data_IF_745466625498
#
_entry.id   IF_745466625498
#
_cell.length_a   1.000
_cell.length_b   1.000
_cell.length_c   1.000
_cell.angle_alpha   90.00
_cell.angle_beta   90.00
_cell.angle_gamma   90.00
#
_symmetry.space_group_name_H-M   'P 1'
#
loop_
_entity.id
_entity.type
_entity.pdbx_description
1 polymer ?
#
# COMPACT_ATOMS: atom_id res chain seq x y z
N UNK A 1 -11.40 2.25 -7.43
CA UNK A 1 -9.85 2.61 -8.26
C UNK A 1 -9.28 1.89 -6.03
N UNK A 2 -8.34 0.67 -6.27
CA UNK A 2 -7.73 0.20 -4.92
C UNK A 2 -6.23 0.19 -5.14
N UNK A 3 -6.01 1.21 -4.08
CA UNK A 3 -4.27 0.86 -3.85
C UNK A 3 -3.95 -0.62 -3.02
N UNK A 4 -2.98 -1.45 -3.31
CA UNK A 4 -2.51 -2.33 -2.72
C UNK A 4 -1.12 -2.35 -2.04
N UNK A 5 -0.74 -2.37 -0.68
CA UNK A 5 0.43 -2.91 0.01
C UNK A 5 0.41 -4.21 -0.20
N UNK A 6 1.94 -4.97 -0.05
CA UNK A 6 2.46 -6.18 -0.03
C UNK A 6 2.30 -6.98 1.34
N UNK A 7 3.03 -7.69 1.44
CA UNK A 7 3.23 -8.14 3.14
C UNK A 7 1.65 -9.36 3.44
N UNK A 8 1.52 -9.66 4.62
CA UNK A 8 0.19 -10.30 5.02
C UNK A 8 -1.03 -9.74 4.27
N UNK A 9 -1.56 -8.79 3.81
CA UNK A 9 -2.56 -8.65 2.82
C UNK A 9 -2.65 -9.20 1.58
N UNK A 10 -1.40 -9.80 1.01
CA UNK A 10 -1.45 -10.77 0.08
C UNK A 10 -2.20 -11.98 0.33
N UNK A 11 -1.97 -12.63 1.60
CA UNK A 11 -2.58 -14.10 1.77
C UNK A 11 -3.97 -13.53 1.93
N UNK A 12 -4.52 -12.32 2.76
CA UNK A 12 -5.97 -11.36 3.72
C UNK A 12 -6.63 -11.83 1.63
N UNK A 13 -5.68 -11.25 1.07
CA UNK A 13 -7.15 -11.07 -0.10
C UNK A 13 -7.09 -12.03 -0.73
N UNK A 14 -6.09 -13.13 -0.83
CA UNK A 14 -5.57 -14.70 -1.82
C UNK A 14 -7.04 -15.63 -1.50
N UNK A 15 -7.07 -14.99 0.01
CA UNK A 15 -8.56 -15.92 0.56
C UNK A 15 -9.90 -15.23 0.94
N UNK A 16 -9.59 -13.90 0.89
CA UNK A 16 -11.02 -13.53 0.97
C UNK A 16 -11.50 -12.68 -0.41
N UNK A 17 -10.78 -12.59 -1.40
CA UNK A 17 -11.86 -12.08 -2.39
C UNK A 17 -12.83 -13.13 -2.89
N UNK A 18 -12.18 -14.58 -3.29
CA UNK A 18 -12.77 -15.58 -3.68
C UNK A 18 -14.32 -15.64 -3.33
N UNK A 19 -14.37 -15.00 -1.82
CA UNK A 19 -15.52 -15.19 -0.68
C UNK A 19 -16.59 -13.53 -1.26
N UNK A 20 -15.92 -12.55 -2.02
CA UNK A 20 -16.79 -11.74 -2.60
C UNK A 20 -17.33 -11.59 -3.36
N UNK A 21 -19.15 -10.88 -3.68
CA UNK A 21 -19.79 -11.47 -4.78
C UNK A 21 -19.67 -9.96 -5.18
N UNK A 22 -19.19 -9.31 -5.90
CA UNK A 22 -19.01 -8.00 -7.13
C UNK A 22 -18.26 -8.14 -8.05
N UNK A 23 -18.72 -6.74 -9.00
CA UNK A 23 -17.84 -6.84 -10.22
C UNK A 23 -16.76 -6.32 -10.78
N UNK A 24 -16.05 -7.68 -10.76
CA UNK A 24 -14.73 -7.35 -10.39
C UNK A 24 -14.11 -6.96 -12.27
N UNK A 25 -14.76 -6.91 -13.23
CA UNK A 25 -14.13 -6.05 -14.04
C UNK A 25 -14.32 -4.60 -13.92
N UNK A 26 -15.24 -4.48 -13.08
CA UNK A 26 -14.95 -2.35 -12.96
C UNK A 26 -13.61 -2.13 -11.96
N UNK A 27 -12.81 -3.17 -11.32
CA UNK A 27 -11.59 -2.89 -10.87
C UNK A 27 -10.19 -2.25 -11.34
N UNK A 28 -9.56 -1.38 -11.37
CA UNK A 28 -8.58 -1.24 -11.15
C UNK A 28 -7.83 -1.33 -9.93
N UNK A 29 -6.50 -2.09 -10.26
CA UNK A 29 -5.79 -2.68 -9.37
C UNK A 29 -4.18 -1.90 -9.54
N UNK A 30 -3.56 -0.83 -8.69
CA UNK A 30 -2.61 -0.28 -8.10
C UNK A 30 -1.91 -0.76 -6.52
N UNK A 31 -0.70 -0.69 -6.79
CA UNK A 31 0.66 -0.24 -5.50
C UNK A 31 1.00 0.48 -5.00
N UNK A 32 0.11 0.29 -3.62
CA UNK A 32 0.71 1.37 -2.29
C UNK A 32 2.95 1.57 -2.64
N UNK A 33 3.01 1.00 -2.60
CA UNK A 33 4.91 1.12 -2.76
C UNK A 33 4.81 -0.66 -3.66
N UNK A 34 6.23 -0.44 -3.97
CA UNK A 34 6.83 -1.65 -4.79
C UNK A 34 8.44 -1.79 -4.27
N UNK A 35 8.77 -2.97 -4.54
CA UNK A 35 10.01 -3.25 -4.61
C UNK A 35 10.74 -3.09 -5.49
N UNK A 36 11.96 -2.15 -6.15
CA UNK A 36 12.60 -2.36 -7.48
C UNK A 36 13.63 -3.53 -7.57
N UNK A 37 12.91 -5.04 -8.00
CA UNK A 37 13.41 -5.76 -7.91
C UNK A 37 12.78 -7.05 -9.25
N UNK A 38 13.08 -7.98 -9.60
CA UNK A 38 12.58 -8.74 -10.90
C UNK A 38 10.97 -8.94 -10.45
N UNK A 39 10.34 -9.50 -11.53
CA UNK A 39 9.07 -9.70 -10.79
C UNK A 39 8.45 -11.08 -10.67
N UNK A 40 10.25 -11.59 -10.95
CA UNK A 40 9.89 -13.01 -10.14
C UNK A 40 10.39 -13.96 -8.51
N UNK A 41 11.06 -11.85 -8.33
CA UNK A 41 11.56 -12.13 -7.09
C UNK A 41 10.92 -12.31 -5.85
N UNK A 42 10.79 -12.94 -5.02
CA UNK A 42 10.30 -12.75 -3.73
C UNK A 42 9.86 -12.04 -3.01
N UNK A 43 10.66 -10.90 -3.32
CA UNK A 43 10.30 -9.28 -2.59
C UNK A 43 9.26 -8.59 -3.63
N UNK A 44 9.05 -8.96 -4.50
CA UNK A 44 8.24 -8.16 -5.32
C UNK A 44 6.90 -8.33 -4.63
N UNK A 45 6.09 -7.52 -4.43
CA UNK A 45 4.91 -6.91 -4.16
C UNK A 45 3.79 -7.57 -5.45
N UNK A 46 3.99 -7.06 -6.75
CA UNK A 46 3.40 -6.99 -7.73
C UNK A 46 2.93 -9.06 -7.86
N UNK A 47 4.64 -9.84 -8.11
CA UNK A 47 4.74 -11.04 -8.34
C UNK A 47 3.76 -11.69 -7.10
N UNK A 48 3.56 -11.82 -6.08
CA UNK A 48 2.89 -11.98 -4.89
C UNK A 48 1.68 -11.85 -5.60
N UNK A 49 0.98 -10.92 -5.67
CA UNK A 49 -0.31 -10.91 -6.08
C UNK A 49 -0.49 -11.45 -7.18
N UNK A 50 -0.13 -11.68 -8.42
CA UNK A 50 0.22 -12.42 -9.57
C UNK A 50 0.04 -13.91 -8.98
N UNK A 51 1.18 -14.29 -8.39
CA UNK A 51 0.48 -15.59 -8.35
C UNK A 51 -0.28 -16.28 -7.56
N UNK A 52 -0.79 -15.60 -6.49
CA UNK A 52 -1.58 -15.45 -5.35
C UNK A 52 -3.00 -15.18 -5.32
N UNK A 53 -3.43 -14.30 -6.65
CA UNK A 53 -4.78 -13.59 -7.25
C UNK A 53 -4.96 -14.29 -8.43
N UNK A 54 -4.09 -13.56 -9.23
CA UNK A 54 -4.56 -13.52 -10.93
C UNK A 54 -3.89 -15.36 -11.44
N UNK A 55 -3.08 -15.58 -10.84
CA UNK A 55 -2.70 -17.66 -11.53
C UNK A 55 -3.75 -18.51 -11.09
N UNK A 56 -4.47 -17.96 -9.62
CA UNK A 56 -5.06 -19.13 -8.69
C UNK A 56 -6.02 -19.50 -9.61
N UNK A 57 -7.03 -18.53 -10.81
CA UNK A 57 -8.27 -18.65 -10.75
C UNK A 57 -9.59 -18.75 -10.26
N UNK A 58 -9.43 -17.86 -8.86
CA UNK A 58 -9.84 -18.46 -7.96
C UNK A 58 -10.82 -16.79 -7.83
N UNK A 59 -10.20 -15.77 -8.81
CA UNK A 59 -11.22 -14.30 -8.65
C UNK A 59 -11.19 -13.70 -9.84
N UNK A 60 -12.14 -13.64 -10.69
CA UNK A 60 -12.21 -13.26 -11.87
C UNK A 60 -11.19 -12.03 -12.59
N UNK A 61 -9.96 -11.45 -12.19
CA UNK A 61 -9.37 -10.72 -12.56
C UNK A 61 -8.39 -10.72 -13.60
N UNK A 62 -7.82 -10.07 -14.68
CA UNK A 62 -6.95 -10.13 -15.15
C UNK A 62 -5.59 -9.02 -15.40
N UNK A 63 -4.55 -9.26 -16.11
CA UNK A 63 -3.54 -8.44 -15.78
C UNK A 63 -3.86 -6.99 -16.41
N UNK A 64 -4.27 -6.56 -17.12
CA UNK A 64 -4.56 -4.95 -17.21
C UNK A 64 -5.45 -4.16 -16.97
N UNK A 65 -6.14 -5.21 -15.56
CA UNK A 65 -6.95 -3.97 -14.09
C UNK A 65 -5.46 -3.48 -13.27
N UNK A 66 -4.01 -4.34 -13.31
CA UNK A 66 -3.64 -4.15 -12.53
C UNK A 66 -2.15 -2.78 -13.13
N UNK A 67 -2.03 -1.75 -12.49
CA UNK A 67 -1.14 -0.61 -12.86
C UNK A 67 -0.21 -1.11 -12.44
N UNK A 68 0.75 -1.53 -12.92
CA UNK A 68 2.55 -1.95 -12.47
C UNK A 68 3.19 -1.02 -12.10
N UNK A 69 4.00 -0.98 -11.20
CA UNK A 69 5.35 -0.16 -10.92
C UNK A 69 6.27 -0.82 -11.60
N UNK A 70 7.13 -0.50 -12.70
CA UNK A 70 7.69 -0.55 -13.48
C UNK A 70 9.36 -1.25 -13.21
N UNK A 71 9.61 -2.49 -13.26
CA UNK A 71 10.71 -3.52 -13.02
C UNK A 71 11.84 -3.58 -13.58
N UNK A 72 13.25 -3.59 -13.14
CA UNK A 72 14.07 -3.63 -13.71
C UNK A 72 15.23 -2.65 -14.76
N UNK A 73 14.73 -1.10 -14.07
CA UNK A 73 15.18 0.24 -13.92
C UNK A 73 15.42 1.01 -12.62
N UNK A 74 15.97 2.19 -12.79
CA UNK A 74 15.90 2.55 -11.78
C UNK A 74 14.98 3.35 -10.44
N UNK A 75 15.09 3.58 -9.43
CA UNK A 75 13.74 3.53 -8.66
C UNK A 75 13.73 5.17 -9.24
N UNK A 76 14.10 6.06 -9.34
CA UNK A 76 13.37 7.17 -10.16
C UNK A 76 12.97 7.16 -11.86
N UNK A 77 13.48 5.83 -12.29
CA UNK A 77 12.76 5.95 -13.79
C UNK A 77 11.83 5.32 -13.51
N UNK A 78 11.17 4.22 -12.50
CA UNK A 78 9.85 3.25 -12.15
C UNK A 78 8.95 4.69 -11.31
N UNK A 79 9.75 5.31 -10.49
CA UNK A 79 8.81 6.10 -9.61
C UNK A 79 7.79 7.39 -11.21
N UNK A 80 8.68 7.69 -12.15
CA UNK A 80 8.17 8.47 -13.07
C UNK A 80 7.31 8.03 -13.89
N UNK A 81 7.76 6.62 -14.55
CA UNK A 81 6.60 5.81 -15.36
C UNK A 81 5.61 5.27 -14.57
N UNK A 82 5.61 5.29 -12.99
CA UNK A 82 4.39 5.02 -12.12
C UNK A 82 3.36 6.37 -12.11
N UNK A 83 3.94 7.49 -11.65
CA UNK A 83 3.21 8.77 -12.09
C UNK A 83 2.43 8.76 -13.10
N UNK A 84 3.04 8.77 -14.29
CA UNK A 84 2.42 9.00 -15.33
C UNK A 84 1.37 7.69 -15.56
N UNK A 85 1.50 6.39 -15.13
CA UNK A 85 0.36 5.43 -15.50
C UNK A 85 -0.92 5.96 -14.32
N UNK A 86 -0.70 6.47 -13.45
CA UNK A 86 -1.47 6.76 -12.57
C UNK A 86 -2.42 8.26 -13.32
N UNK A 87 -1.35 8.93 -13.63
CA UNK A 87 -1.82 10.33 -14.01
C UNK A 87 -2.59 9.72 -15.38
N UNK A 88 -2.65 8.91 -16.75
CA UNK A 88 -3.49 8.56 -17.58
C UNK A 88 -4.76 8.18 -16.59
N UNK A 89 -4.89 7.24 -15.71
CA UNK A 89 -6.31 6.50 -15.27
C UNK A 89 -7.14 7.46 -14.71
N UNK A 90 -6.40 8.70 -14.57
CA UNK A 90 -7.23 9.79 -13.50
C UNK A 90 -7.46 10.63 -14.45
N UNK A 91 -8.02 10.73 -15.60
CA UNK A 91 -8.08 12.04 -16.55
C UNK A 91 -9.18 12.89 -16.16
N UNK A 92 -8.38 14.35 -16.68
CA UNK A 92 -8.70 15.41 -16.24
C UNK A 92 -9.31 15.98 -14.49
N UNK A 93 -8.07 15.10 -13.33
CA UNK A 93 -7.24 15.85 -12.49
C UNK A 93 -6.55 16.77 -12.66
N UNK A 94 -6.27 17.28 -12.27
CA UNK A 94 -5.56 18.85 -11.92
C UNK A 94 -4.93 18.81 -11.06
N UNK A 95 -5.60 18.14 -9.96
CA UNK A 95 -4.73 17.99 -8.48
C UNK A 95 -4.47 16.79 -8.32
N UNK A 96 -4.15 16.50 -6.97
CA UNK A 96 -3.84 14.89 -6.15
C UNK A 96 -4.97 14.13 -7.07
N UNK A 97 -4.71 12.69 -7.15
CA UNK A 97 -5.49 11.56 -7.34
C UNK A 97 -5.92 11.34 -6.19
N UNK A 98 -7.71 11.11 -6.33
CA UNK A 98 -8.47 10.76 -5.59
C UNK A 98 -8.85 8.82 -5.75
N UNK A 99 -8.10 7.70 -4.61
CA UNK A 99 -8.68 6.52 -4.81
C UNK A 99 -9.64 6.11 -3.93
N UNK A 100 -10.69 5.20 -3.91
CA UNK A 100 -11.76 4.83 -3.40
C UNK A 100 -10.83 4.31 -2.20
N UNK A 101 -10.05 3.45 -2.20
CA UNK A 101 -9.59 2.62 -0.81
C UNK A 101 -7.70 2.42 -1.63
N UNK A 102 -7.24 2.25 -0.07
CA UNK A 102 -5.96 2.17 -0.32
C UNK A 102 -6.05 1.08 1.30
N UNK A 103 -5.56 -0.32 0.87
CA UNK A 103 -5.14 -1.12 2.13
C UNK A 103 -3.68 -0.68 2.16
N UNK A 104 -3.03 -0.99 3.49
CA UNK A 104 -1.89 -0.65 4.07
C UNK A 104 -1.75 -1.68 5.06
N UNK A 105 -0.33 -1.86 4.88
CA UNK A 105 0.33 -2.84 5.64
C UNK A 105 0.95 -1.31 6.80
N UNK A 106 1.18 -1.98 7.81
CA UNK A 106 2.37 -1.90 9.00
C UNK A 106 3.35 -2.81 9.34
N UNK A 107 4.46 -2.19 9.14
CA UNK A 107 5.18 -2.71 9.78
C UNK A 107 6.25 -2.77 11.04
N UNK A 108 6.82 -3.47 11.53
CA UNK A 108 7.09 -3.11 13.10
C UNK A 108 8.24 -2.22 13.97
N UNK A 109 8.26 -1.69 12.76
CA UNK A 109 8.87 0.45 12.99
C UNK A 109 8.04 1.17 13.26
N UNK A 110 6.18 0.59 12.80
CA UNK A 110 5.38 1.46 12.59
C UNK A 110 5.54 2.18 11.20
N UNK A 111 6.29 2.20 10.24
CA UNK A 111 6.65 2.10 8.58
C UNK A 111 5.02 1.90 7.80
N UNK A 112 4.58 2.55 7.02
CA UNK A 112 3.95 2.77 5.68
C UNK A 112 3.92 2.43 4.58
N UNK A 113 3.52 1.61 3.65
CA UNK A 113 4.24 1.56 2.63
C UNK A 113 6.25 1.84 2.63
N UNK A 114 6.53 2.41 1.87
CA UNK A 114 8.12 3.10 2.50
C UNK A 114 8.15 3.87 2.73
N UNK A 115 7.44 4.40 3.67
CA UNK A 115 7.91 5.64 4.39
C UNK A 115 8.10 5.24 5.98
N UNK A 116 9.00 5.47 6.10
CA UNK A 116 9.88 5.22 7.67
C UNK A 116 10.21 6.30 7.97
N UNK A 117 10.22 5.51 10.01
CA UNK A 117 10.64 7.02 10.50
C UNK A 117 11.71 6.82 10.80
N UNK A 118 11.91 8.64 10.77
CA UNK A 118 13.01 9.37 10.48
C UNK A 118 13.64 9.57 9.35
N UNK A 119 12.74 8.78 7.89
CA UNK A 119 13.19 8.90 6.40
C UNK A 119 13.32 10.45 6.16
N UNK A 120 13.73 11.30 5.55
CA UNK A 120 13.73 12.52 5.16
C UNK A 120 12.20 12.09 3.93
N UNK A 121 12.27 11.47 3.25
CA UNK A 121 10.82 11.73 2.47
C UNK A 121 9.46 11.67 3.30
N UNK A 122 9.14 11.29 4.58
CA UNK A 122 7.92 11.68 4.93
C UNK A 122 8.01 13.35 5.05
N UNK A 123 8.99 14.48 4.71
CA UNK A 123 8.86 15.39 4.86
C UNK A 123 8.17 16.00 2.96
N UNK A 124 7.82 14.77 2.00
CA UNK A 124 7.46 15.31 0.86
C UNK A 124 5.94 15.85 0.91
N UNK A 125 5.96 17.03 0.44
CA UNK A 125 4.45 17.41 0.34
C UNK A 125 3.84 17.13 -1.13
N UNK A 126 4.03 17.27 -2.28
CA UNK A 126 4.30 17.37 -3.65
C UNK A 126 4.29 15.95 -3.88
N UNK A 127 5.10 15.50 -4.16
CA UNK A 127 5.27 14.38 -5.89
C UNK A 127 4.21 13.42 -5.03
N UNK A 128 3.72 12.78 -5.60
CA UNK A 128 2.34 11.13 -5.70
C UNK A 128 3.09 10.22 -5.72
N UNK A 129 4.20 9.69 -6.42
CA UNK A 129 5.26 8.55 -6.25
C UNK A 129 6.61 9.06 -6.29
N UNK A 130 7.09 8.39 -5.02
CA UNK A 130 8.54 8.59 -4.49
C UNK A 130 9.77 7.46 -5.06
N UNK A 131 10.23 7.53 -5.61
CA UNK A 131 11.53 6.89 -5.21
C UNK A 131 12.65 6.59 -4.05
N UNK A 132 13.02 5.26 -3.18
CA UNK A 132 13.74 5.32 -2.58
C UNK A 132 15.07 4.72 -2.58
N UNK A 133 15.95 4.97 -2.35
CA UNK A 133 17.40 4.14 -3.09
C UNK A 133 18.26 3.60 -1.51
N UNK A 134 17.84 3.85 -0.32
CA UNK A 134 18.46 3.84 0.73
C UNK A 134 17.06 3.33 2.16
N UNK A 135 16.40 2.53 1.89
CA UNK A 135 15.63 2.07 2.39
C UNK A 135 16.04 1.30 3.63
N UNK A 136 15.90 2.00 4.83
CA UNK A 136 16.46 0.95 5.98
C UNK A 136 16.03 -0.38 6.27
N UNK A 137 15.01 -1.15 5.54
CA UNK A 137 14.83 -2.41 5.42
C UNK A 137 15.30 -2.83 3.69
N UNK A 138 15.97 -4.24 3.49
CA UNK A 138 16.04 -4.53 2.13
C UNK A 138 14.68 -5.06 1.61
N UNK A 139 14.65 -4.98 0.54
CA UNK A 139 15.63 -4.39 -0.80
C UNK A 139 15.60 -2.52 -0.51
N UNK A 140 16.92 -2.16 -0.45
CA UNK A 140 16.87 -0.49 -0.31
C UNK A 140 16.39 0.36 -1.21
N UNK A 141 15.89 -0.26 -2.56
CA UNK A 141 15.26 0.66 -3.90
C UNK A 141 13.97 0.17 -4.06
N UNK A 142 13.27 1.31 -3.60
CA UNK A 142 11.43 1.00 -3.86
C UNK A 142 10.88 2.09 -4.54
N UNK A 143 9.95 1.85 -5.10
CA UNK A 143 8.97 3.35 -4.98
C UNK A 143 7.74 2.83 -4.43
N UNK A 144 7.01 4.29 -4.10
CA UNK A 144 5.77 4.69 -2.86
C UNK A 144 5.16 5.28 -3.52
N UNK A 145 3.86 5.35 -2.96
CA UNK A 145 2.92 6.24 -2.89
C UNK A 145 3.40 7.69 -1.68
N UNK A 146 3.05 8.50 -1.74
CA UNK A 146 3.69 9.55 -0.52
C UNK A 146 2.82 9.98 0.31
N UNK A 147 2.66 10.84 1.84
CA UNK A 147 1.39 11.25 2.09
C UNK A 147 1.03 12.31 1.31
N UNK A 148 1.07 13.03 0.30
CA UNK A 148 0.00 13.37 -0.24
C UNK A 148 -1.09 12.47 -1.45
N UNK A 149 -0.65 11.41 -1.52
CA UNK A 149 -1.34 10.73 -2.29
C UNK A 149 -2.62 10.14 -0.70
N UNK A 150 -1.53 9.10 0.24
CA UNK A 150 -2.55 8.96 1.08
C UNK A 150 -3.74 9.49 1.81
N UNK A 151 -3.27 10.83 1.87
CA UNK A 151 -4.16 11.95 2.56
C UNK A 151 -5.30 12.46 1.57
N UNK A 152 -4.58 11.84 0.80
CA UNK A 152 -6.53 12.45 -0.59
C UNK A 152 -7.17 11.25 -1.13
N UNK A 153 -7.28 10.08 -0.66
CA UNK A 153 -7.60 8.37 -0.34
C UNK A 153 -9.38 9.02 0.14
N UNK A 154 -10.17 7.98 -0.56
CA UNK A 154 -11.38 8.08 0.22
C UNK A 154 -11.46 7.35 1.62
N UNK A 155 -10.86 6.13 1.37
CA UNK A 155 -10.40 5.10 2.41
C UNK A 155 -9.27 4.50 2.58
N UNK A 156 -8.60 4.55 3.61
CA UNK A 156 -7.26 4.04 3.99
C UNK A 156 -7.51 3.11 4.69
N UNK A 157 -7.48 1.57 4.78
CA UNK A 157 -7.59 0.70 5.88
C UNK A 157 -6.12 0.28 6.13
N UNK A 158 -5.95 0.03 7.35
CA UNK A 158 -5.11 -0.65 7.54
C UNK A 158 -5.29 -2.21 8.31
N UNK A 159 -4.77 -2.99 7.75
CA UNK A 159 -5.27 -4.50 8.01
C UNK A 159 -4.58 -5.09 8.78
N UNK A 160 -4.44 -5.58 10.03
CA UNK A 160 -3.12 -5.90 10.90
C UNK A 160 -4.04 -7.33 11.69
N UNK A 161 -3.12 -9.01 11.57
CA UNK A 161 -3.34 -9.49 12.77
C UNK A 161 -2.02 -10.47 12.98
N UNK A 162 -2.39 -11.10 13.93
CA UNK A 162 -1.12 -11.41 14.75
C UNK A 162 -0.56 -10.92 16.39
N UNK A 163 -0.39 -11.29 16.78
CA UNK A 163 0.50 -10.99 18.35
C UNK A 163 1.73 -10.11 18.08
N UNK A 164 2.18 -10.23 16.71
CA UNK A 164 3.40 -9.77 16.58
C UNK A 164 3.25 -8.13 16.17
N UNK A 165 2.33 -7.87 15.95
CA UNK A 165 1.32 -6.39 15.98
C UNK A 165 1.36 -5.34 16.57
N UNK A 166 0.95 -5.93 18.07
CA UNK A 166 -0.11 -5.65 19.13
C UNK A 166 0.91 -4.32 19.73
N UNK A 167 2.03 -4.96 19.71
CA UNK A 167 3.06 -3.26 20.19
C UNK A 167 3.33 -2.41 19.35
N UNK A 168 3.05 -2.51 18.06
CA UNK A 168 2.92 -1.37 17.27
C UNK A 168 1.60 -0.70 17.48
N UNK A 169 0.30 -1.53 17.26
CA UNK A 169 -1.02 -1.03 16.85
C UNK A 169 -1.15 -0.47 18.48
N UNK A 170 -0.70 -0.84 19.61
CA UNK A 170 -0.66 0.14 20.56
C UNK A 170 0.08 1.90 20.64
N UNK A 171 1.57 1.66 20.24
CA UNK A 171 2.65 2.38 20.23
C UNK A 171 1.34 3.49 19.15
N UNK A 172 1.05 2.74 18.56
CA UNK A 172 0.10 4.13 17.33
C UNK A 172 -0.99 4.10 17.61
N UNK A 173 -2.27 3.53 18.36
CA UNK A 173 -3.54 3.52 18.20
C UNK A 173 -3.53 4.33 19.83
N UNK A 174 -2.85 3.79 20.97
CA UNK A 174 -3.37 4.15 22.16
C UNK A 174 -2.02 5.16 22.58
N UNK A 175 -0.69 5.16 22.42
CA UNK A 175 0.12 5.88 22.62
C UNK A 175 -0.05 7.21 21.94
N UNK A 176 0.00 7.11 20.88
CA UNK A 176 -0.82 8.24 19.52
C UNK A 176 1.27 8.82 19.45
N UNK A 177 1.86 7.63 19.25
CA UNK A 177 3.21 8.00 18.73
C UNK A 177 3.30 8.71 17.43
N UNK A 178 3.94 9.62 16.73
CA UNK A 178 4.21 9.77 15.64
C UNK A 178 4.87 9.49 14.54
N UNK A 179 4.57 7.58 14.12
CA UNK A 179 4.99 7.06 13.12
C UNK A 179 4.32 6.99 11.75
N UNK A 180 5.11 6.93 10.99
CA UNK A 180 4.45 7.13 9.18
C UNK A 180 3.20 6.67 9.67
N UNK A 181 2.75 5.07 9.77
CA UNK A 181 1.46 4.72 9.82
C UNK A 181 0.18 5.65 10.46
N UNK A 182 0.41 6.41 11.51
CA UNK A 182 -0.42 7.26 12.40
C UNK A 182 -0.70 8.53 11.73
N UNK A 183 0.76 8.60 10.74
CA UNK A 183 0.72 10.23 9.83
C UNK A 183 -0.43 10.01 8.65
N UNK A 184 -0.83 8.66 8.27
CA UNK A 184 -2.22 9.01 7.03
C UNK A 184 -3.06 9.06 7.84
N UNK A 185 -3.57 10.27 7.65
CA UNK A 185 -4.90 10.62 7.80
C UNK A 185 -5.65 11.67 6.84
N UNK A 186 -6.09 10.91 6.03
CA UNK A 186 -7.22 11.02 5.14
C UNK A 186 -7.81 12.75 5.06
N UNK A 187 -7.59 14.10 4.52
CA UNK A 187 -8.22 15.27 4.45
C UNK A 187 -9.97 14.81 4.67
N UNK A 188 -10.36 14.44 3.58
CA UNK A 188 -11.86 14.21 3.11
C UNK A 188 -12.34 12.80 2.84
N UNK A 189 -11.43 11.68 3.35
CA UNK A 189 -11.54 10.45 3.71
C UNK A 189 -11.68 9.94 5.57
N UNK A 190 -11.59 8.35 5.45
CA UNK A 190 -11.22 7.85 6.73
C UNK A 190 -10.04 7.12 6.64
N UNK A 191 -9.78 7.00 7.48
CA UNK A 191 -8.65 5.97 8.25
C UNK A 191 -9.78 4.54 8.88
N UNK A 192 -9.50 3.56 8.74
CA UNK A 192 -10.02 2.48 9.69
C UNK A 192 -9.02 1.34 9.99
N UNK A 193 -8.61 0.97 11.26
CA UNK A 193 -8.08 -0.20 11.11
C UNK A 193 -8.86 -1.38 11.72
N UNK A 194 -8.52 -2.70 11.02
CA UNK A 194 -9.01 -3.81 11.51
C UNK A 194 -8.09 -4.62 11.81
N UNK A 195 -8.21 -5.51 13.42
CA UNK A 195 -7.15 -5.83 13.77
C UNK A 195 -8.35 -6.99 14.38
N UNK A 196 -7.51 -8.11 14.11
CA UNK A 196 -7.67 -9.69 14.79
C UNK A 196 -7.59 -9.43 16.27
N UNK A 197 -8.09 -10.29 16.72
CA UNK A 197 -8.01 -9.85 18.64
C UNK A 197 -6.61 -9.78 19.43
N UNK A 198 -6.01 -10.48 18.76
CA UNK A 198 -4.52 -10.94 18.88
C UNK A 198 -3.52 -9.44 18.73
N UNK A 199 -3.74 -8.64 17.33
CA UNK A 199 -2.69 -7.59 17.23
C UNK A 199 -3.80 -6.41 18.22
N UNK A 200 -5.02 -6.39 18.48
CA UNK A 200 -5.76 -5.42 18.87
C UNK A 200 -5.94 -5.55 20.45
N UNK A 201 -5.06 -6.51 21.08
CA UNK A 201 -4.96 -6.81 22.53
C UNK A 201 -5.26 -5.88 23.44
N UNK A 202 -4.28 -4.40 22.80
CA UNK A 202 -4.25 -3.44 23.74
C UNK A 202 -5.00 -2.38 23.91
N UNK A 203 -6.14 -2.73 22.84
CA UNK A 203 -6.79 -1.51 22.62
C UNK A 203 -8.30 -1.90 23.40
N UNK A 204 -8.91 -0.78 24.10
CA UNK A 204 -10.34 -0.96 24.77
C UNK A 204 -11.12 -0.83 23.59
N UNK A 205 -12.18 -1.99 23.84
CA UNK A 205 -13.03 -1.78 22.86
C UNK A 205 -14.52 -0.85 23.61
#
# INVERSE_FOLDING_TARGET
MFCLSGGSLVSFLATGLPNIKTDFSKWRIFFCDERVVPEDDPDSTYGSYKKNLLDSGKVSLNLEQFITIKQGVAADEAAVDYAQKILRCFPGVADVPVFDMLLLGMGPDGHTCSLFPGHPLLDEKTKWIAPITDSPKPPPSRVTMTFPVLNHAKMCVFATAGKEKADMVRRILVEKEDLPAAQVKPVNGKVVWILDKDAGMHIKA
#
